data_IF_499883340082
#
_entry.id   IF_499883340082
#
_cell.length_a   1.000
_cell.length_b   1.000
_cell.length_c   1.000
_cell.angle_alpha   90.00
_cell.angle_beta   90.00
_cell.angle_gamma   90.00
#
_symmetry.space_group_name_H-M   'P 1'
#
loop_
_entity.id
_entity.type
_entity.pdbx_description
1 polymer ?
#
# COMPACT_ATOMS: atom_id res chain seq x y z
N UNK A 1 40.53 55.17 -17.20
CA UNK A 1 40.04 54.51 -16.17
C UNK A 1 38.79 53.73 -16.04
N UNK A 2 38.64 52.86 -16.64
CA UNK A 2 37.85 51.57 -17.07
C UNK A 2 37.53 50.63 -16.44
N UNK A 3 36.99 50.55 -14.74
CA UNK A 3 36.91 49.36 -14.23
C UNK A 3 35.97 48.07 -15.11
N UNK A 4 36.57 46.99 -15.43
CA UNK A 4 35.21 46.14 -15.83
C UNK A 4 35.38 45.15 -14.46
N UNK A 5 33.67 45.35 -13.77
CA UNK A 5 33.66 44.29 -13.16
C UNK A 5 32.82 42.63 -14.01
N UNK A 6 33.20 41.33 -13.65
CA UNK A 6 32.97 40.25 -14.15
C UNK A 6 31.74 39.92 -13.21
N UNK A 7 30.47 40.31 -13.36
CA UNK A 7 29.21 39.40 -12.69
C UNK A 7 28.81 38.55 -12.95
N UNK A 8 30.11 37.18 -12.84
CA UNK A 8 29.71 35.54 -13.04
C UNK A 8 29.30 34.99 -12.07
N UNK A 9 27.47 35.56 -12.15
CA UNK A 9 27.06 34.58 -11.28
C UNK A 9 26.66 33.16 -12.13
N UNK A 10 27.38 32.09 -11.62
CA UNK A 10 27.09 30.39 -11.79
C UNK A 10 26.13 30.45 -11.28
N UNK A 11 24.72 30.25 -11.87
CA UNK A 11 23.45 29.96 -11.35
C UNK A 11 23.45 27.85 -11.85
N UNK A 12 23.52 27.45 -10.86
CA UNK A 12 23.88 26.09 -10.69
C UNK A 12 22.39 25.58 -11.22
N UNK A 13 22.03 24.81 -12.69
CA UNK A 13 20.45 24.22 -12.86
C UNK A 13 19.95 23.49 -11.39
N UNK A 14 18.88 23.56 -10.84
CA UNK A 14 17.94 23.55 -10.00
C UNK A 14 17.47 22.26 -10.24
N UNK A 15 17.74 21.16 -10.46
CA UNK A 15 17.17 19.88 -10.96
C UNK A 15 15.73 19.88 -10.28
N UNK A 16 15.04 20.38 -11.71
CA UNK A 16 13.30 19.93 -11.26
C UNK A 16 13.08 18.00 -11.19
N UNK A 17 13.74 17.74 -10.18
CA UNK A 17 13.47 16.06 -10.18
C UNK A 17 12.32 15.56 -10.88
N UNK A 18 12.70 14.29 -10.66
CA UNK A 18 11.16 13.73 -10.62
C UNK A 18 10.07 13.10 -10.26
N UNK A 19 8.74 13.61 -10.02
CA UNK A 19 7.58 13.68 -8.98
C UNK A 19 7.40 12.46 -9.28
N UNK A 20 6.93 11.58 -10.73
CA UNK A 20 6.44 10.68 -10.93
C UNK A 20 7.46 9.81 -10.69
N UNK A 21 6.90 8.35 -10.56
CA UNK A 21 7.86 7.06 -10.52
C UNK A 21 8.08 6.74 -11.86
N UNK A 22 9.59 6.21 -12.29
CA UNK A 22 10.72 6.18 -13.17
C UNK A 22 9.80 4.90 -13.75
N UNK A 23 9.36 4.16 -12.84
CA UNK A 23 8.47 2.42 -13.49
C UNK A 23 7.09 2.45 -14.16
N UNK A 24 6.77 3.23 -13.22
CA UNK A 24 4.82 3.69 -13.95
C UNK A 24 4.19 4.71 -13.99
N UNK A 25 5.17 5.53 -13.58
CA UNK A 25 4.53 7.22 -13.77
C UNK A 25 3.73 7.38 -12.90
N UNK A 26 3.41 7.04 -12.25
CA UNK A 26 2.20 6.77 -10.95
C UNK A 26 3.02 8.79 -10.18
N UNK A 27 2.44 9.36 -9.28
CA UNK A 27 2.75 10.26 -8.61
C UNK A 27 2.78 9.77 -7.32
N UNK A 28 3.57 9.78 -7.09
CA UNK A 28 3.83 8.94 -5.28
C UNK A 28 4.06 10.39 -4.31
N UNK A 29 3.61 9.72 -3.19
CA UNK A 29 3.49 10.39 -1.74
C UNK A 29 4.87 11.09 -1.36
N UNK A 30 5.56 11.73 -0.84
CA UNK A 30 6.73 12.07 0.30
C UNK A 30 6.84 11.42 1.48
N UNK A 31 8.31 10.48 1.51
CA UNK A 31 8.44 9.68 2.51
C UNK A 31 9.40 10.19 3.24
N UNK A 32 9.39 9.86 4.26
CA UNK A 32 10.59 10.60 5.76
C UNK A 32 11.89 10.14 5.49
N UNK A 33 12.83 10.61 5.42
CA UNK A 33 14.53 9.39 5.09
C UNK A 33 14.69 8.29 6.00
N UNK A 34 14.31 8.71 7.38
CA UNK A 34 14.15 7.70 8.29
C UNK A 34 13.29 6.81 8.16
N UNK A 35 12.17 6.40 7.53
CA UNK A 35 11.29 5.44 6.58
C UNK A 35 12.13 4.70 5.84
N UNK A 36 12.68 5.47 4.72
CA UNK A 36 13.81 4.47 4.02
C UNK A 36 14.98 3.90 4.33
N UNK A 37 15.17 4.77 5.08
CA UNK A 37 16.52 4.07 6.32
C UNK A 37 16.50 2.90 6.99
N UNK A 38 15.00 2.62 7.62
CA UNK A 38 14.55 1.27 8.48
C UNK A 38 13.90 0.19 7.25
N UNK A 39 13.22 0.72 6.11
CA UNK A 39 13.17 -0.45 5.52
C UNK A 39 14.04 -1.38 4.27
N UNK A 40 14.89 -0.12 3.90
CA UNK A 40 15.74 -0.17 2.68
C UNK A 40 17.05 0.47 2.98
N UNK A 41 18.26 0.16 3.93
CA UNK A 41 19.40 1.25 4.49
C UNK A 41 19.64 0.90 3.35
N UNK A 42 20.50 -0.09 2.66
CA UNK A 42 21.28 -0.96 1.70
C UNK A 42 21.36 0.38 0.48
N UNK A 43 19.89 1.33 0.16
CA UNK A 43 19.71 1.29 -1.27
C UNK A 43 19.66 2.95 -0.92
N UNK A 44 19.14 3.86 0.48
CA UNK A 44 19.35 5.36 1.04
C UNK A 44 20.37 5.84 -0.08
N UNK A 45 21.73 5.45 -0.22
CA UNK A 45 22.68 6.18 -0.83
C UNK A 45 22.34 6.23 -2.36
N UNK A 46 21.85 5.43 -3.08
CA UNK A 46 21.11 5.22 -4.10
C UNK A 46 20.12 6.07 -4.66
N UNK A 47 19.14 6.13 -3.58
CA UNK A 47 17.81 7.20 -3.60
C UNK A 47 18.73 8.73 -3.56
N UNK A 48 19.95 8.87 -2.97
CA UNK A 48 20.20 10.56 -3.47
C UNK A 48 20.00 10.91 -2.09
N UNK A 49 20.35 12.48 -2.15
CA UNK A 49 20.17 13.43 -0.89
C UNK A 49 18.04 14.12 -1.15
N UNK A 50 17.69 13.77 -1.92
CA UNK A 50 15.94 14.47 -2.74
C UNK A 50 15.55 13.84 -2.06
N UNK A 51 14.17 14.44 -1.82
CA UNK A 51 13.01 14.07 -1.82
C UNK A 51 12.29 12.82 -1.72
N UNK A 52 12.78 11.60 -1.33
CA UNK A 52 12.16 10.34 -1.62
C UNK A 52 10.60 10.19 -1.79
N UNK A 53 10.00 9.52 -2.80
CA UNK A 53 9.05 9.49 -2.71
C UNK A 53 8.73 7.67 -2.96
N UNK A 54 7.15 7.40 -2.38
CA UNK A 54 6.72 6.30 -2.11
C UNK A 54 5.53 5.88 -3.46
N UNK A 55 5.57 5.02 -3.82
CA UNK A 55 5.00 4.97 -5.44
C UNK A 55 3.49 4.21 -4.76
N UNK A 56 2.45 4.59 -5.12
CA UNK A 56 0.91 4.28 -4.77
C UNK A 56 0.48 3.22 -5.79
N UNK A 57 1.33 3.17 -7.02
CA UNK A 57 0.17 1.95 -7.58
C UNK A 57 0.78 0.47 -7.10
N UNK A 58 -0.37 -0.55 -7.04
CA UNK A 58 -0.23 -1.41 -6.45
C UNK A 58 -0.03 -2.37 -7.62
N UNK A 59 0.30 -2.85 -8.59
CA UNK A 59 1.05 -3.35 -9.46
C UNK A 59 2.36 -3.08 -9.73
N UNK A 60 2.50 -1.81 -9.01
CA UNK A 60 4.15 -1.25 -9.30
C UNK A 60 5.30 -2.16 -8.13
N UNK A 61 5.92 -2.39 -8.94
CA UNK A 61 7.32 -3.31 -8.22
C UNK A 61 7.83 -2.12 -6.97
N UNK A 62 7.62 -1.26 -7.54
CA UNK A 62 8.77 0.31 -7.51
C UNK A 62 7.90 0.16 -6.18
N UNK A 63 8.72 0.59 -4.61
CA UNK A 63 8.21 1.27 -3.59
C UNK A 63 8.45 2.50 -3.41
N UNK A 64 10.24 3.07 -2.95
CA UNK A 64 10.72 3.98 -2.69
C UNK A 64 11.18 5.00 -4.23
N UNK A 65 11.08 5.64 -4.56
CA UNK A 65 11.99 6.09 -5.44
C UNK A 65 12.52 7.74 -5.72
N UNK A 66 13.48 8.07 -6.16
CA UNK A 66 14.05 9.33 -5.71
C UNK A 66 13.94 10.53 -7.33
N UNK A 67 13.55 11.70 -7.32
CA UNK A 67 13.83 12.40 -7.93
C UNK A 67 15.02 12.35 -9.63
N UNK A 68 15.84 11.32 -9.10
CA UNK A 68 16.82 10.84 -9.84
C UNK A 68 16.95 10.04 -10.54
N UNK A 69 15.61 9.44 -10.42
CA UNK A 69 14.74 8.17 -11.43
C UNK A 69 15.68 6.70 -10.83
N UNK A 70 16.60 6.91 -9.71
CA UNK A 70 16.52 5.48 -8.86
C UNK A 70 15.21 5.03 -7.64
N UNK A 71 15.08 3.95 -8.00
CA UNK A 71 14.34 3.04 -7.45
C UNK A 71 14.45 1.57 -6.45
N UNK A 72 13.60 1.70 -5.92
CA UNK A 72 13.51 0.30 -4.70
C UNK A 72 12.59 -0.74 -5.29
N UNK A 73 13.19 -2.17 -5.04
CA UNK A 73 12.19 -3.20 -5.39
C UNK A 73 11.61 -3.20 -4.17
N UNK A 74 9.69 -3.68 -4.17
CA UNK A 74 9.16 -4.24 -3.22
C UNK A 74 10.14 -5.84 -2.72
N UNK A 75 10.61 -6.43 -3.37
CA UNK A 75 11.30 -7.80 -2.66
C UNK A 75 12.40 -7.91 -2.19
N UNK A 76 12.95 -6.46 -1.72
CA UNK A 76 14.07 -5.86 -0.93
C UNK A 76 13.60 -5.70 0.64
N UNK A 77 12.65 -5.50 0.63
CA UNK A 77 12.18 -4.92 2.02
C UNK A 77 12.04 -6.08 2.74
N UNK A 78 12.09 -6.05 4.14
CA UNK A 78 12.22 -6.95 5.10
C UNK A 78 10.36 -7.04 5.51
N UNK A 79 9.29 -6.65 4.87
CA UNK A 79 8.13 -6.77 5.52
C UNK A 79 7.13 -6.29 3.95
N UNK A 80 6.10 -7.05 4.03
CA UNK A 80 5.08 -7.09 3.15
C UNK A 80 4.31 -5.47 2.95
N UNK A 81 4.25 -4.97 2.13
CA UNK A 81 3.48 -3.35 1.73
C UNK A 81 1.85 -4.08 1.20
N UNK A 82 0.82 -4.28 2.43
CA UNK A 82 -0.54 -4.26 1.80
C UNK A 82 -1.00 -3.76 0.56
N UNK A 83 -0.49 -2.91 0.30
CA UNK A 83 -0.77 -2.11 -1.35
C UNK A 83 -0.28 -2.94 -1.88
N UNK A 84 0.74 -3.27 -2.18
CA UNK A 84 1.61 -3.86 -3.18
C UNK A 84 1.22 -5.61 -3.15
N UNK A 85 0.20 -5.78 -2.83
CA UNK A 85 0.10 -7.48 -2.54
C UNK A 85 -1.01 -7.61 -3.15
N UNK A 86 -1.16 -8.67 -3.99
CA UNK A 86 -2.18 -9.13 -4.52
C UNK A 86 -2.97 -10.49 -3.42
N UNK A 87 -2.39 -11.02 -2.76
CA UNK A 87 -2.76 -12.03 -1.99
C UNK A 87 -2.37 -12.05 -0.61
N UNK A 88 -3.36 -12.38 0.25
CA UNK A 88 -3.01 -12.68 1.80
C UNK A 88 -1.63 -13.04 2.80
N UNK A 89 -1.57 -12.74 3.56
CA UNK A 89 -1.97 -11.81 4.13
C UNK A 89 -1.38 -10.36 3.21
N UNK A 90 -2.49 -9.41 3.30
CA UNK A 90 -1.98 -7.61 3.09
C UNK A 90 -2.18 -6.64 4.16
N UNK A 91 -1.22 -6.94 4.90
CA UNK A 91 -0.98 -5.70 6.14
C UNK A 91 -1.81 -4.13 5.92
N UNK A 92 -2.43 -4.28 6.68
CA UNK A 92 -2.84 -2.63 6.60
C UNK A 92 -2.59 -1.58 8.07
N UNK A 93 -2.42 -2.10 8.71
CA UNK A 93 -2.10 -1.67 10.58
C UNK A 93 -1.01 -2.44 10.80
N UNK A 94 0.27 -2.06 10.85
CA UNK A 94 1.26 -3.01 11.47
C UNK A 94 1.75 -2.65 12.85
N UNK A 95 1.15 -1.73 13.27
CA UNK A 95 0.95 -1.36 14.72
C UNK A 95 0.14 -2.32 15.44
N UNK A 96 -0.76 -2.62 15.06
CA UNK A 96 -1.89 -3.72 16.03
C UNK A 96 -2.07 -4.73 15.45
N UNK A 97 -1.71 -5.39 14.08
CA UNK A 97 -1.83 -6.67 13.13
C UNK A 97 -2.38 -6.43 12.14
N UNK A 98 -3.66 -5.23 12.25
CA UNK A 98 -4.67 -5.64 11.07
C UNK A 98 -4.24 -5.75 9.72
N UNK A 99 -4.70 -6.61 8.99
CA UNK A 99 -4.82 -7.00 7.64
C UNK A 99 -6.24 -6.97 6.81
N UNK A 100 -5.96 -6.86 5.33
CA UNK A 100 -7.51 -6.93 4.69
C UNK A 100 -8.13 -8.14 4.78
N UNK A 101 -7.73 -9.54 4.69
CA UNK A 101 -7.98 -10.62 5.73
C UNK A 101 -8.93 -10.57 6.51
N UNK A 102 -8.30 -9.83 7.53
CA UNK A 102 -8.63 -9.82 9.05
C UNK A 102 -9.89 -8.94 9.06
N UNK A 103 -10.32 -7.73 8.25
CA UNK A 103 -11.54 -6.91 8.16
C UNK A 103 -12.52 -7.67 7.25
N UNK A 104 -12.06 -8.65 6.89
CA UNK A 104 -12.89 -8.99 5.68
C UNK A 104 -13.64 -10.31 6.56
N UNK A 105 -12.78 -10.92 7.24
CA UNK A 105 -13.47 -11.87 8.26
C UNK A 105 -13.87 -11.52 8.90
N UNK A 106 -13.97 -10.65 9.66
CA UNK A 106 -14.44 -9.79 10.61
C UNK A 106 -15.89 -9.19 10.20
N UNK A 107 -15.75 -8.37 9.30
CA UNK A 107 -17.04 -8.23 8.32
C UNK A 107 -18.03 -9.39 7.95
N UNK A 108 -17.14 -10.27 7.65
CA UNK A 108 -18.18 -11.93 7.49
C UNK A 108 -18.77 -12.31 8.46
N UNK A 109 -18.10 -12.28 9.12
CA UNK A 109 -18.46 -13.07 10.88
C UNK A 109 -19.47 -12.09 11.49
N UNK A 110 -19.50 -10.92 11.41
CA UNK A 110 -20.39 -10.06 12.32
C UNK A 110 -21.01 -9.11 11.57
N UNK A 111 -21.03 -8.77 10.10
CA UNK A 111 -21.95 -8.06 9.58
C UNK A 111 -20.99 -6.41 9.28
N UNK A 112 -19.84 -6.16 10.51
CA UNK A 112 -19.49 -4.78 11.35
C UNK A 112 -17.70 -5.34 11.05
N UNK A 113 -17.41 -3.68 11.00
CA UNK A 113 -16.23 -3.49 11.08
C UNK A 113 -15.08 -2.50 12.02
N UNK A 114 -14.79 -3.35 13.37
CA UNK A 114 -14.77 -2.29 14.25
C UNK A 114 -13.20 -2.07 14.32
N UNK A 115 -12.28 -2.76 13.91
CA UNK A 115 -10.96 -2.14 13.71
C UNK A 115 -10.62 -1.11 13.06
N UNK A 116 -11.04 0.00 12.57
CA UNK A 116 -10.92 1.50 12.11
C UNK A 116 -11.25 2.07 13.40
N UNK A 117 -12.37 1.72 13.88
CA UNK A 117 -12.38 2.59 15.40
C UNK A 117 -11.45 2.36 16.56
N UNK A 118 -11.42 1.11 16.70
CA UNK A 118 -9.90 0.99 17.68
C UNK A 118 -8.69 1.43 16.91
N UNK A 119 -8.39 1.30 16.08
CA UNK A 119 -7.24 1.60 15.66
C UNK A 119 -6.93 3.20 15.82
N UNK A 120 -8.39 3.88 15.70
CA UNK A 120 -8.37 5.26 15.64
C UNK A 120 -8.57 5.64 16.95
N UNK A 121 -9.13 4.91 18.13
CA UNK A 121 -8.79 5.12 19.60
C UNK A 121 -7.32 5.14 19.88
N UNK A 122 -6.68 4.19 19.19
CA UNK A 122 -4.98 3.96 20.09
C UNK A 122 -3.64 5.00 18.99
N UNK A 123 -4.54 5.33 17.96
CA UNK A 123 -3.80 6.20 17.61
C UNK A 123 -3.81 7.92 18.31
N UNK A 124 -4.93 8.39 18.52
CA UNK A 124 -5.57 9.18 19.42
C UNK A 124 -4.78 9.10 20.93
N UNK A 125 -4.58 8.51 21.34
CA UNK A 125 -3.37 7.64 22.63
C UNK A 125 -2.43 7.57 22.85
N UNK A 126 -1.76 8.07 21.03
CA UNK A 126 -0.41 7.80 21.24
C UNK A 126 0.37 6.88 21.51
N UNK A 127 -0.43 5.54 21.31
CA UNK A 127 0.12 3.81 21.02
C UNK A 127 0.64 3.68 19.73
N UNK A 128 0.10 4.33 18.25
CA UNK A 128 0.94 3.81 17.38
C UNK A 128 2.37 4.52 16.95
N UNK A 129 3.13 3.32 16.14
CA UNK A 129 4.49 3.71 15.77
C UNK A 129 4.63 3.35 14.53
N UNK A 130 3.70 4.37 13.69
CA UNK A 130 3.45 4.06 12.16
C UNK A 130 4.47 5.01 11.19
N UNK A 131 5.41 5.66 11.89
CA UNK A 131 6.50 6.36 11.29
C UNK A 131 7.92 5.21 11.91
N UNK A 132 7.64 3.83 12.47
CA UNK A 132 8.59 2.97 12.49
C UNK A 132 8.18 2.04 12.16
N UNK A 133 6.92 1.59 11.72
CA UNK A 133 6.56 0.36 11.25
C UNK A 133 5.18 0.04 9.69
N UNK A 134 5.17 1.01 9.22
CA UNK A 134 4.37 1.80 7.92
C UNK A 134 5.63 1.89 6.75
N UNK A 135 6.16 1.33 5.56
CA UNK A 135 7.09 1.10 4.67
C UNK A 135 6.30 2.72 4.20
N UNK A 136 5.31 3.67 4.19
CA UNK A 136 5.00 4.34 3.29
C UNK A 136 4.89 5.82 4.55
N UNK A 137 5.88 5.37 5.96
CA UNK A 137 6.01 6.81 6.97
C UNK A 137 4.74 7.43 6.90
N UNK A 138 3.52 6.80 6.56
CA UNK A 138 2.10 7.78 7.72
C UNK A 138 0.96 6.79 8.30
N UNK A 139 0.32 7.75 8.54
CA UNK A 139 -0.97 6.51 9.14
C UNK A 139 -1.68 5.56 8.94
N UNK A 140 -2.07 4.34 9.46
CA UNK A 140 -2.20 3.24 8.37
C UNK A 140 -3.77 3.75 8.31
N UNK A 141 -4.53 4.70 8.89
CA UNK A 141 -6.07 4.81 9.36
C UNK A 141 -6.70 5.00 7.37
N UNK A 142 -5.39 6.01 6.56
CA UNK A 142 -6.16 6.12 5.21
C UNK A 142 -6.58 4.98 4.36
N UNK A 143 -5.72 3.83 4.64
CA UNK A 143 -5.21 2.89 4.24
C UNK A 143 -6.78 2.04 4.42
N UNK A 144 -7.00 2.13 5.65
CA UNK A 144 -7.84 1.03 6.19
C UNK A 144 -9.04 1.29 6.24
N UNK A 145 -9.35 2.58 6.12
CA UNK A 145 -11.16 3.47 5.52
C UNK A 145 -11.03 2.74 3.81
N UNK A 146 -9.87 2.96 3.28
CA UNK A 146 -10.68 2.42 1.85
C UNK A 146 -10.72 0.94 1.70
N UNK A 147 -10.15 -0.03 2.48
CA UNK A 147 -10.23 -1.40 2.88
C UNK A 147 -11.29 -1.66 3.21
N UNK A 148 -11.79 -0.65 4.24
CA UNK A 148 -13.38 -0.97 4.70
C UNK A 148 -14.22 -0.82 3.61
N UNK A 149 -14.20 0.01 2.75
CA UNK A 149 -15.19 0.48 1.84
C UNK A 149 -14.79 -1.11 0.46
N UNK A 150 -13.79 -1.28 0.44
CA UNK A 150 -13.59 -2.55 -0.47
C UNK A 150 -13.95 -3.68 0.01
N UNK A 151 -13.95 -3.90 1.41
CA UNK A 151 -14.55 -4.85 1.68
C UNK A 151 -16.20 -5.29 2.25
N UNK A 152 -16.81 -4.22 2.48
CA UNK A 152 -18.20 -3.72 2.38
C UNK A 152 -18.62 -3.90 1.00
N UNK A 153 -18.17 -3.80 0.11
CA UNK A 153 -18.71 -4.11 -1.42
C UNK A 153 -18.42 -5.46 -2.15
N UNK A 154 -17.28 -6.62 -1.00
CA UNK A 154 -17.48 -7.68 -1.61
C UNK A 154 -19.21 -8.13 -1.40
N UNK A 155 -19.31 -9.46 -2.67
CA UNK A 155 -20.84 -9.95 -2.60
C UNK A 155 -20.83 -10.98 -1.02
N UNK A 156 -21.72 -11.10 -1.12
CA UNK A 156 -22.27 -11.20 0.73
C UNK A 156 -21.86 -12.89 0.69
N UNK A 157 -21.64 -13.22 -0.37
CA UNK A 157 -21.41 -14.89 -0.45
C UNK A 157 -20.63 -14.96 -1.41
N UNK A 158 -18.91 -15.67 -1.27
CA UNK A 158 -18.40 -16.02 -2.80
C UNK A 158 -19.56 -16.91 -3.92
N UNK A 159 -19.42 -16.99 -5.07
CA UNK A 159 -19.86 -17.61 -5.85
C UNK A 159 -20.22 -19.28 -5.50
N UNK A 160 -21.35 -19.67 -5.18
CA UNK A 160 -21.15 -21.15 -4.13
C UNK A 160 -20.16 -21.55 -5.57
N UNK A 161 -19.26 -22.37 -5.99
CA UNK A 161 -18.73 -23.22 -7.18
C UNK A 161 -19.97 -23.94 -7.41
N UNK A 162 -20.58 -24.18 -8.79
CA UNK A 162 -21.06 -25.44 -9.16
C UNK A 162 -20.95 -26.59 -8.44
N UNK A 163 -21.83 -26.98 -7.81
CA UNK A 163 -21.58 -28.76 -7.08
C UNK A 163 -21.38 -29.31 -8.68
N UNK A 164 -20.35 -30.02 -8.87
CA UNK A 164 -19.82 -30.89 -9.93
C UNK A 164 -20.63 -32.28 -9.33
N UNK A 165 -22.03 -32.28 -10.26
CA UNK A 165 -22.31 -33.79 -9.82
C UNK A 165 -23.69 -33.61 -9.39
N UNK A 166 -24.33 -32.56 -9.59
CA UNK A 166 -25.98 -32.34 -8.93
C UNK A 166 -26.67 -31.41 -10.51
N UNK A 167 -26.28 -32.36 -11.52
CA UNK A 167 -27.32 -31.81 -12.99
C UNK A 167 -28.75 -31.61 -12.60
N UNK A 168 -29.19 -30.37 -12.60
CA UNK A 168 -30.66 -29.80 -12.37
C UNK A 168 -31.58 -31.09 -13.09
N UNK A 169 -32.41 -31.81 -12.14
CA UNK A 169 -33.72 -32.28 -12.76
C UNK A 169 -34.66 -31.22 -13.33
N UNK A 170 -34.75 -31.14 -14.54
CA UNK A 170 -35.34 -30.15 -15.45
C UNK A 170 -36.35 -31.13 -16.13
N UNK A 171 -37.05 -31.74 -15.33
CA UNK A 171 -38.21 -32.58 -15.90
C UNK A 171 -40.00 -32.35 -15.18
N UNK A 172 -40.53 -32.55 -14.99
CA UNK A 172 -42.34 -32.49 -14.46
C UNK A 172 -42.26 -33.34 -14.53
N UNK A 173 -41.27 -34.86 -14.29
CA UNK A 173 -41.63 -36.51 -13.99
C UNK A 173 -40.31 -37.10 -13.51
N UNK A 174 -40.68 -37.46 -12.34
CA UNK A 174 -39.75 -38.43 -11.42
C UNK A 174 -38.83 -38.04 -10.89
N UNK A 175 -38.21 -37.91 -9.42
CA UNK A 175 -37.60 -38.64 -8.74
C UNK A 175 -36.84 -39.57 -8.19
N UNK A 176 -36.61 -40.75 -9.01
CA UNK A 176 -36.09 -41.47 -8.69
C UNK A 176 -34.93 -41.77 -7.52
N UNK A 177 -34.47 -41.44 -6.43
CA UNK A 177 -33.98 -42.31 -5.37
C UNK A 177 -32.52 -42.11 -5.83
N UNK A 178 -31.84 -41.27 -4.95
CA UNK A 178 -30.54 -41.30 -4.95
C UNK A 178 -30.26 -42.18 -3.24
N UNK A 179 -29.08 -43.24 -4.35
CA UNK A 179 -28.73 -44.31 -3.11
C UNK A 179 -27.46 -43.81 -2.07
#
# INVERSE_FOLDING_TARGET
>A
MHTHTPDGSCGAPSFRGLLSCPRCGSVGQPVPRETVARFAPDHLEALGAGEIRFCPDPRCIATYYSPTGAWVDKAVLPVRIGLKESEGPRPLCTCFGHSYESLAAEYRATGAISAVIQVGAQARAGACRCAETNPQGVCCLTEMRKAVLAVQNLPAHPPREPIDGCSTCADPGGCASCG
#
